data_IF_729957210564
#
_entry.id   IF_729957210564
#
_cell.length_a   1.000
_cell.length_b   1.000
_cell.length_c   1.000
_cell.angle_alpha   90.00
_cell.angle_beta   90.00
_cell.angle_gamma   90.00
#
_symmetry.space_group_name_H-M   'P 1'
#
loop_
_entity.id
_entity.type
_entity.pdbx_description
1 polymer ?
#
# COMPACT_ATOMS: atom_id res chain seq x y z
N UNK A 1 -11.89 9.96 -1.62
CA UNK A 1 -10.74 9.89 -0.10
C UNK A 1 -10.60 8.26 -0.53
N UNK A 2 -9.53 7.72 -0.41
CA UNK A 2 -9.23 6.34 -0.02
C UNK A 2 -9.55 5.98 1.53
N UNK A 3 -10.24 5.25 2.03
CA UNK A 3 -10.88 5.28 3.15
C UNK A 3 -9.99 4.51 4.48
N UNK A 4 -9.57 4.65 5.60
CA UNK A 4 -8.87 4.32 6.12
C UNK A 4 -9.45 2.50 6.09
N UNK A 5 -10.56 2.12 6.63
CA UNK A 5 -10.86 1.14 5.83
C UNK A 5 -10.72 0.60 4.32
N UNK A 6 -10.54 0.82 3.43
CA UNK A 6 -9.86 0.75 2.46
C UNK A 6 -8.24 0.00 2.53
N UNK A 7 -7.15 0.74 2.90
CA UNK A 7 -6.39 0.13 3.37
C UNK A 7 -6.13 -1.02 4.36
N UNK A 8 -7.12 -0.83 5.51
CA UNK A 8 -6.82 -1.71 6.14
C UNK A 8 -7.42 -3.04 5.63
N UNK A 9 -8.82 -3.74 4.91
CA UNK A 9 -9.78 -4.56 4.60
C UNK A 9 -9.10 -5.26 3.58
N UNK A 10 -8.39 -4.07 2.25
CA UNK A 10 -7.70 -4.47 1.20
C UNK A 10 -6.65 -5.67 1.55
N UNK A 11 -5.55 -5.45 2.05
CA UNK A 11 -4.47 -5.97 2.12
C UNK A 11 -4.95 -7.02 3.37
N UNK A 12 -5.71 -7.36 4.09
CA UNK A 12 -5.61 -8.20 5.11
C UNK A 12 -6.41 -9.04 4.36
N UNK A 13 -7.63 -8.53 3.71
CA UNK A 13 -7.99 -9.57 2.28
C UNK A 13 -7.52 -10.28 1.59
N UNK A 14 -6.71 -10.03 0.88
CA UNK A 14 -5.16 -10.17 -0.25
C UNK A 14 -4.10 -11.71 0.80
N UNK A 15 -3.57 -11.09 2.05
CA UNK A 15 -3.01 -11.65 2.50
C UNK A 15 -3.48 -13.03 3.20
N UNK A 16 -4.92 -13.41 4.11
CA UNK A 16 -5.98 -13.72 3.92
C UNK A 16 -6.24 -14.86 2.66
N UNK A 17 -6.69 -14.37 1.67
CA UNK A 17 -6.83 -15.01 0.55
C UNK A 17 -5.23 -16.00 -0.09
N UNK A 18 -4.23 -15.46 0.33
CA UNK A 18 -3.19 -16.16 0.19
C UNK A 18 -2.19 -16.85 1.12
N UNK A 19 -3.07 -16.79 2.40
CA UNK A 19 -2.42 -17.48 3.57
C UNK A 19 -1.85 -18.48 3.61
N UNK A 20 -2.85 -19.59 2.89
CA UNK A 20 -2.51 -20.94 3.05
C UNK A 20 -1.07 -21.44 1.96
N UNK A 21 -0.92 -20.93 0.89
CA UNK A 21 0.08 -20.76 -0.17
C UNK A 21 1.22 -19.83 0.85
N UNK A 22 1.24 -19.24 1.19
CA UNK A 22 1.84 -18.21 1.80
C UNK A 22 2.69 -19.04 3.60
N UNK A 23 2.13 -20.14 3.74
CA UNK A 23 2.47 -20.63 5.02
C UNK A 23 1.91 -19.74 6.47
N UNK A 24 1.16 -18.70 5.83
CA UNK A 24 0.93 -17.32 6.79
C UNK A 24 -0.30 -18.12 7.78
N UNK A 25 0.07 -18.00 9.39
CA UNK A 25 -0.83 -18.29 10.52
C UNK A 25 -2.27 -16.92 10.22
N UNK A 26 -3.79 -17.27 9.83
CA UNK A 26 -4.78 -16.10 9.65
C UNK A 26 -5.19 -15.41 10.86
N UNK A 27 -4.19 -15.81 12.01
CA UNK A 27 -4.43 -14.99 13.15
C UNK A 27 -2.82 -14.19 13.22
N UNK A 28 -2.28 -14.45 12.81
CA UNK A 28 -0.87 -13.17 12.92
C UNK A 28 -1.10 -12.37 11.57
N UNK A 29 -2.01 -12.50 10.65
CA UNK A 29 -2.67 -11.59 9.77
C UNK A 29 -3.17 -10.93 9.93
N UNK A 30 -4.31 -11.17 11.05
CA UNK A 30 -5.38 -10.55 11.62
C UNK A 30 -5.02 -9.33 12.85
N UNK A 31 -3.95 -9.71 13.66
CA UNK A 31 -3.27 -9.04 14.44
C UNK A 31 -2.48 -8.57 14.22
N UNK A 32 -1.34 -8.59 12.95
CA UNK A 32 -0.84 -7.49 12.60
C UNK A 32 -1.62 -6.68 11.56
N UNK A 33 -2.42 -6.41 11.28
CA UNK A 33 -3.25 -5.88 10.75
C UNK A 33 -3.25 -4.29 10.92
N UNK A 34 -2.74 -4.22 12.05
CA UNK A 34 -3.15 -2.34 12.41
C UNK A 34 -1.67 -1.75 12.14
N UNK A 35 -0.58 -2.63 11.88
CA UNK A 35 0.79 -1.85 11.04
C UNK A 35 0.06 -1.33 9.59
N UNK A 36 -1.02 -1.90 8.85
CA UNK A 36 -1.60 -1.43 7.79
C UNK A 36 -2.06 0.05 7.83
N UNK A 37 -2.70 0.44 9.28
CA UNK A 37 -3.32 2.08 9.68
C UNK A 37 -1.69 2.63 10.37
N UNK A 38 -0.86 2.16 10.58
CA UNK A 38 0.62 3.21 11.02
C UNK A 38 0.81 4.06 10.39
N UNK A 39 0.78 4.08 8.86
CA UNK A 39 0.94 5.35 8.56
C UNK A 39 0.16 6.54 8.57
N UNK A 40 -1.19 6.35 8.72
CA UNK A 40 -2.33 7.22 8.52
C UNK A 40 -2.33 7.38 10.21
N UNK A 41 -1.24 7.37 11.39
CA UNK A 41 -1.13 7.95 12.37
C UNK A 41 -0.52 9.28 12.37
N UNK A 42 0.08 9.27 11.53
CA UNK A 42 0.49 11.25 11.14
C UNK A 42 -0.43 12.19 11.16
N UNK A 43 -1.84 11.53 10.74
CA UNK A 43 -3.20 12.60 10.92
C UNK A 43 -3.45 12.49 12.30
N UNK A 44 -2.83 11.73 13.12
CA UNK A 44 -3.26 12.31 14.87
C UNK A 44 -2.03 13.73 15.25
N UNK A 45 -1.15 13.82 14.77
CA UNK A 45 -0.22 15.33 15.00
C UNK A 45 -1.22 16.19 14.39
N UNK A 46 -1.89 16.15 13.44
CA UNK A 46 -2.87 16.87 13.27
C UNK A 46 -4.02 17.49 14.17
N UNK A 47 -4.81 16.28 14.23
CA UNK A 47 -5.95 16.34 15.22
C UNK A 47 -5.65 16.72 16.39
N UNK A 48 -4.20 16.31 17.00
CA UNK A 48 -3.75 16.96 18.85
C UNK A 48 -3.21 18.31 18.30
N UNK A 49 -3.04 18.56 17.33
CA UNK A 49 -2.52 20.16 17.07
C UNK A 49 -1.21 20.73 17.59
N UNK A 50 -0.31 19.32 17.35
CA UNK A 50 0.75 19.43 17.54
C UNK A 50 1.99 20.02 16.85
N UNK A 51 1.00 20.14 15.33
CA UNK A 51 2.05 20.79 14.76
C UNK A 51 0.44 22.06 13.74
N UNK A 52 1.30 23.17 13.22
CA UNK A 52 0.72 24.13 12.39
C UNK A 52 0.17 23.80 10.81
N UNK A 53 1.06 23.21 10.24
CA UNK A 53 1.20 22.21 9.00
C UNK A 53 0.37 21.09 9.04
N UNK A 54 -0.53 21.01 8.32
CA UNK A 54 -1.24 19.45 7.69
C UNK A 54 -0.23 18.36 7.31
N UNK A 55 0.20 17.56 8.19
CA UNK A 55 1.70 16.73 7.99
C UNK A 55 0.83 15.16 7.33
N UNK A 56 0.00 15.05 7.32
CA UNK A 56 -1.16 13.84 6.59
C UNK A 56 -0.34 13.51 5.33
N UNK A 57 0.01 12.18 5.63
CA UNK A 57 0.94 11.71 3.96
C UNK A 57 2.51 12.43 4.03
N UNK A 58 2.83 12.89 5.04
CA UNK A 58 4.43 12.84 5.39
C UNK A 58 5.37 12.55 6.23
N UNK A 59 4.77 12.43 7.00
CA UNK A 59 5.90 11.81 8.06
C UNK A 59 5.80 10.25 7.88
N UNK A 60 4.67 9.14 8.13
CA UNK A 60 4.44 8.09 7.84
C UNK A 60 4.01 7.48 6.71
N UNK A 61 4.42 8.09 5.56
CA UNK A 61 3.84 8.01 4.32
C UNK A 61 5.00 7.83 3.41
N UNK A 62 6.44 7.36 3.52
CA UNK A 62 7.31 7.19 3.06
C UNK A 62 7.84 5.95 3.19
N UNK A 63 8.95 5.79 2.15
CA UNK A 63 9.08 4.43 1.85
C UNK A 63 10.81 3.94 3.06
N UNK A 64 11.17 4.57 3.95
CA UNK A 64 11.47 4.54 5.32
C UNK A 64 10.85 3.98 6.35
N UNK A 65 9.53 3.91 5.90
CA UNK A 65 8.95 3.41 7.18
C UNK A 65 8.29 1.87 7.19
N UNK A 66 8.77 1.28 5.53
CA UNK A 66 9.09 -0.14 5.21
C UNK A 66 10.07 -0.90 5.06
N UNK A 67 11.48 0.32 5.13
CA UNK A 67 12.60 -0.32 4.80
C UNK A 67 13.14 -0.80 6.68
N UNK A 68 12.48 -0.82 7.72
CA UNK A 68 13.06 -1.37 8.87
C UNK A 68 12.57 -2.58 8.81
N UNK A 69 11.24 -2.93 8.89
CA UNK A 69 10.75 -4.29 8.71
C UNK A 69 11.31 -5.11 7.49
N UNK A 70 11.72 -4.77 6.67
CA UNK A 70 12.40 -4.99 5.17
C UNK A 70 13.84 -5.87 5.54
N UNK A 71 14.36 -4.91 6.28
CA UNK A 71 15.77 -5.54 6.71
C UNK A 71 15.60 -6.31 7.90
N UNK A 72 14.29 -6.23 9.06
CA UNK A 72 14.26 -7.25 9.56
C UNK A 72 13.54 -8.40 8.43
N UNK A 73 12.73 -8.70 8.12
CA UNK A 73 12.48 -9.55 7.38
C UNK A 73 13.71 -10.18 6.62
N UNK A 74 14.99 -9.78 5.95
CA UNK A 74 16.22 -10.34 5.55
C UNK A 74 16.63 -11.42 6.53
N UNK A 75 17.29 -10.35 7.59
CA UNK A 75 18.09 -10.48 8.62
C UNK A 75 17.59 -11.72 10.12
N UNK A 76 16.57 -11.39 10.36
CA UNK A 76 15.63 -12.53 11.45
C UNK A 76 15.19 -13.28 11.17
N UNK A 77 15.41 -14.32 10.38
CA UNK A 77 15.40 -15.66 9.59
C UNK A 77 14.06 -16.19 10.35
N UNK A 78 14.33 -16.69 11.93
CA UNK A 78 13.05 -17.44 12.63
C UNK A 78 11.68 -16.37 12.51
N UNK A 79 11.61 -15.09 12.25
CA UNK A 79 10.31 -13.82 12.77
C UNK A 79 10.44 -13.80 11.06
N UNK A 80 10.67 -14.22 10.29
CA UNK A 80 10.55 -14.06 8.68
C UNK A 80 8.63 -13.59 8.17
N UNK A 81 7.99 -14.49 8.44
CA UNK A 81 6.90 -15.03 8.32
C UNK A 81 6.46 -13.41 9.24
N UNK A 82 6.58 -12.41 10.12
CA UNK A 82 5.92 -11.71 10.89
C UNK A 82 6.32 -10.55 10.41
N UNK A 83 7.82 -9.98 9.87
CA UNK A 83 7.86 -8.96 9.08
C UNK A 83 7.55 -8.92 7.89
N UNK A 84 7.65 -10.16 7.12
CA UNK A 84 7.00 -10.32 5.52
C UNK A 84 5.49 -9.76 5.66
N UNK A 85 4.55 -10.01 6.62
CA UNK A 85 3.28 -9.69 6.99
C UNK A 85 3.59 -8.11 7.03
N UNK A 86 3.97 -7.55 7.90
CA UNK A 86 4.66 -6.34 8.05
C UNK A 86 4.77 -5.15 7.17
N UNK A 87 5.51 -5.80 6.35
CA UNK A 87 6.26 -5.39 5.16
C UNK A 87 5.36 -4.71 3.95
N UNK A 88 4.04 -5.82 3.56
CA UNK A 88 3.17 -6.40 3.39
C UNK A 88 2.09 -5.47 3.52
N UNK A 89 1.92 -4.96 4.77
CA UNK A 89 0.66 -4.28 4.82
C UNK A 89 1.24 -2.41 5.01
N UNK A 90 2.49 -2.18 5.38
CA UNK A 90 3.58 -1.24 5.01
C UNK A 90 3.36 -0.62 3.52
N UNK A 91 3.88 -1.66 2.84
CA UNK A 91 3.87 -1.42 1.26
C UNK A 91 2.60 -1.17 0.44
N UNK A 92 1.48 -1.90 0.72
CA UNK A 92 0.38 -2.02 0.61
C UNK A 92 -0.75 -0.52 0.31
N UNK A 93 -0.40 -0.34 2.14
CA UNK A 93 -0.52 1.38 1.94
C UNK A 93 0.28 2.24 1.30
N UNK A 94 1.40 1.82 1.09
CA UNK A 94 1.93 3.06 0.24
C UNK A 94 1.73 2.66 -1.57
N UNK A 95 1.53 1.78 -1.64
CA UNK A 95 0.33 1.87 -3.17
C UNK A 95 -0.37 2.21 -3.45
N UNK A 96 -1.80 1.56 -2.60
CA UNK A 96 -2.62 2.60 -2.16
C UNK A 96 -3.47 4.02 -2.09
N UNK A 97 -1.68 4.35 -1.69
CA UNK A 97 -1.83 5.66 -1.65
C UNK A 97 -1.15 6.63 -2.95
N UNK A 98 -0.39 5.60 -3.45
CA UNK A 98 0.88 6.39 -4.66
C UNK A 98 -0.88 6.40 -5.52
N UNK A 99 -1.90 5.75 -5.96
CA UNK A 99 -2.72 5.42 -6.74
C UNK A 99 -3.87 6.62 -6.48
N UNK A 100 -4.08 6.99 -5.34
CA UNK A 100 -5.28 7.49 -4.40
C UNK A 100 -5.07 9.06 -4.32
N UNK A 101 -4.30 9.79 -4.59
CA UNK A 101 -3.54 11.44 -4.05
C UNK A 101 -2.11 11.16 -4.89
N UNK A 102 -1.44 10.19 -4.14
CA UNK A 102 0.39 10.57 -4.19
C UNK A 102 0.76 10.14 -3.30
N UNK A 103 2.29 9.87 -2.92
CA UNK A 103 2.41 10.07 -1.93
C UNK A 103 4.15 10.80 -1.38
N UNK A 104 4.42 11.07 -0.45
CA UNK A 104 5.63 12.08 -0.26
C UNK A 104 6.98 10.85 -0.07
N UNK A 105 7.42 10.23 -1.22
CA UNK A 105 8.22 8.75 -0.71
C UNK A 105 9.07 8.77 -0.54
N UNK A 106 10.41 9.78 -0.85
CA UNK A 106 11.78 10.46 0.35
C UNK A 106 11.96 10.97 1.09
N UNK A 107 10.29 11.88 1.85
CA UNK A 107 10.08 12.82 3.22
C UNK A 107 11.13 11.87 4.02
N UNK A 108 12.27 12.94 5.20
CA UNK A 108 12.12 14.71 4.50
C UNK A 108 13.66 15.02 3.73
N UNK A 109 14.33 13.59 2.99
CA UNK A 109 15.10 14.08 2.05
C UNK A 109 14.81 14.37 0.30
N UNK A 110 13.36 14.26 -0.14
CA UNK A 110 12.53 15.02 -1.33
C UNK A 110 11.34 15.25 -0.33
N UNK A 111 10.88 16.08 -0.51
CA UNK A 111 9.23 16.37 -0.48
C UNK A 111 8.18 16.59 -1.37
N UNK A 112 9.06 16.21 -2.99
CA UNK A 112 7.81 16.63 -3.82
C UNK A 112 7.24 14.80 -3.54
N UNK A 113 5.93 14.80 -3.95
CA UNK A 113 4.74 13.95 -4.23
C UNK A 113 5.13 13.29 -5.44
N UNK A 114 5.11 12.08 -5.69
CA UNK A 114 4.87 10.96 -6.77
C UNK A 114 3.57 10.42 -6.17
N UNK A 115 2.86 10.69 -7.52
CA UNK A 115 1.40 9.88 -8.16
C UNK A 115 1.80 9.29 -9.38
N UNK A 116 0.53 8.20 -9.33
CA UNK A 116 0.58 7.54 -10.76
C UNK A 116 -1.47 7.24 -10.55
N UNK A 117 -2.12 7.62 -11.74
CA UNK A 117 -3.16 7.45 -12.24
C UNK A 117 -3.79 6.77 -12.84
N UNK A 118 -4.65 6.12 -13.02
CA UNK A 118 -5.27 5.38 -14.04
C UNK A 118 -6.82 4.87 -13.71
N UNK A 119 -7.46 5.74 -14.59
CA UNK A 119 -8.86 5.78 -14.50
C UNK A 119 -9.30 5.09 -15.74
N UNK A 120 -10.54 4.55 -15.88
CA UNK A 120 -11.09 4.65 -17.43
C UNK A 120 -12.88 5.35 -16.95
N UNK A 121 -12.98 6.34 -17.54
CA UNK A 121 -13.92 7.30 -17.32
C UNK A 121 -14.92 6.91 -18.86
N UNK A 122 -16.05 7.18 -18.27
CA UNK A 122 -17.15 6.15 -18.96
C UNK A 122 -17.99 7.61 -19.05
N UNK A 123 -18.05 8.52 -20.26
CA UNK A 123 -18.94 9.62 -21.12
C UNK A 123 -19.29 9.10 -22.31
N UNK A 124 -20.59 8.65 -22.57
CA UNK A 124 -20.65 7.99 -24.08
C UNK A 124 -19.85 6.88 -24.30
N UNK A 125 -18.76 7.00 -24.30
CA UNK A 125 -17.72 6.52 -24.79
C UNK A 125 -16.50 5.99 -23.63
N UNK A 126 -15.76 4.82 -23.36
CA UNK A 126 -14.76 4.29 -22.26
C UNK A 126 -13.48 5.06 -22.44
N UNK A 127 -12.84 6.05 -21.89
CA UNK A 127 -11.81 7.05 -22.24
C UNK A 127 -10.74 6.72 -21.41
N UNK A 128 -9.88 6.03 -22.03
CA UNK A 128 -8.79 5.83 -20.53
C UNK A 128 -8.13 6.68 -20.04
N UNK A 129 -7.62 7.59 -18.90
CA UNK A 129 -7.40 8.31 -18.55
C UNK A 129 -5.72 8.11 -17.68
N UNK A 130 -4.28 8.42 -18.15
CA UNK A 130 -3.44 7.88 -17.30
C UNK A 130 -2.52 8.92 -17.04
N UNK A 131 -2.42 9.25 -15.94
CA UNK A 131 -1.20 10.05 -15.23
C UNK A 131 -0.42 9.89 -14.44
N UNK A 132 0.60 10.31 -14.78
CA UNK A 132 1.48 10.02 -13.51
C UNK A 132 2.68 10.92 -13.43
N UNK A 133 3.43 11.29 -12.29
CA UNK A 133 4.65 12.25 -12.21
C UNK A 133 5.03 12.58 -10.80
N UNK A 134 5.41 13.67 -10.58
CA UNK A 134 5.86 14.35 -9.50
C UNK A 134 5.22 15.59 -9.51
N UNK A 135 4.72 15.82 -8.28
CA UNK A 135 3.85 17.05 -7.83
C UNK A 135 4.33 18.11 -6.96
N UNK A 136 4.47 19.44 -7.01
CA UNK A 136 4.40 19.93 -5.65
C UNK A 136 3.04 20.07 -4.36
N UNK A 137 2.31 19.07 -4.53
CA UNK A 137 1.11 18.91 -4.26
C UNK A 137 0.50 17.79 -4.49
N UNK A 138 -0.44 17.61 -3.47
CA UNK A 138 -1.52 16.25 -3.50
C UNK A 138 -2.05 16.26 -4.44
N UNK A 139 -2.50 15.35 -5.49
CA UNK A 139 -3.21 15.12 -6.81
C UNK A 139 -4.83 14.78 -5.94
N UNK A 140 -5.51 15.96 -6.97
CA UNK A 140 -7.22 15.92 -6.30
C UNK A 140 -7.43 14.55 -7.26
N UNK A 141 -8.53 13.99 -6.92
CA UNK A 141 -9.21 12.58 -7.08
C UNK A 141 -10.17 13.02 -7.89
N UNK A 142 -10.26 12.69 -9.15
CA UNK A 142 -11.04 12.45 -10.06
C UNK A 142 -11.52 13.95 -10.91
N UNK A 143 -11.72 13.86 -12.27
CA UNK A 143 -12.47 14.73 -12.75
C UNK A 143 -13.81 13.69 -13.14
N UNK A 144 -14.77 13.77 -12.18
CA UNK A 144 -16.07 12.61 -12.51
C UNK A 144 -16.14 11.32 -11.85
N UNK A 145 -17.04 10.58 -11.97
CA UNK A 145 -17.10 9.12 -11.44
C UNK A 145 -16.46 8.42 -12.38
N UNK A 146 -15.44 7.44 -12.40
CA UNK A 146 -14.73 6.45 -13.58
C UNK A 146 -15.52 5.80 -13.21
N UNK A 147 -15.61 4.84 -14.34
CA UNK A 147 -15.92 3.18 -14.53
C UNK A 147 -14.94 1.98 -13.96
N UNK A 148 -13.67 2.65 -13.72
CA UNK A 148 -12.58 1.79 -13.22
C UNK A 148 -11.62 2.75 -12.72
N UNK A 149 -11.75 3.14 -11.36
CA UNK A 149 -10.97 3.50 -10.62
C UNK A 149 -9.38 3.84 -10.47
N UNK A 150 -8.46 4.36 -9.74
CA UNK A 150 -7.26 3.74 -9.98
C UNK A 150 -6.65 3.24 -8.53
N UNK A 151 -8.11 3.06 -7.53
CA UNK A 151 -7.92 2.54 -6.18
C UNK A 151 -8.20 0.94 -6.96
N UNK A 152 -9.07 0.84 -7.75
CA UNK A 152 -8.98 -0.90 -8.43
C UNK A 152 -7.91 -1.18 -8.90
N UNK A 153 -7.21 -0.50 -9.84
CA UNK A 153 -6.02 -0.69 -10.46
C UNK A 153 -5.30 -0.99 -9.40
N UNK A 154 -4.34 -0.26 -8.47
CA UNK A 154 -3.47 -0.71 -7.27
C UNK A 154 -4.03 -2.25 -6.22
N UNK A 155 -6.02 -2.39 -6.28
CA UNK A 155 -5.97 -3.40 -5.59
C UNK A 155 -5.44 -5.14 -6.87
N UNK A 156 -5.54 -4.43 -8.14
CA UNK A 156 -5.55 -5.37 -8.87
C UNK A 156 -3.90 -5.72 -8.76
N UNK A 157 -3.09 -5.04 -8.90
CA UNK A 157 -1.96 -4.70 -8.80
C UNK A 157 -1.09 -5.58 -7.42
N UNK A 158 -1.74 -5.32 -6.31
CA UNK A 158 -1.26 -5.83 -5.20
C UNK A 158 -1.96 -7.48 -5.11
N UNK A 159 -2.85 -7.63 -5.97
CA UNK A 159 -3.02 -9.06 -6.17
C UNK A 159 -2.22 -9.57 -6.78
N UNK A 160 -1.90 -9.22 -8.55
CA UNK A 160 -1.15 -9.71 -9.22
C UNK A 160 0.55 -10.40 -8.57
N UNK A 161 0.51 -9.36 -7.89
CA UNK A 161 2.42 -9.31 -6.96
C UNK A 161 2.12 -10.46 -5.88
N UNK A 162 0.94 -10.45 -5.16
CA UNK A 162 0.58 -11.44 -3.95
C UNK A 162 0.54 -13.12 -4.62
N UNK A 163 -0.20 -12.79 -6.01
CA UNK A 163 -0.45 -14.23 -6.50
C UNK A 163 0.88 -14.93 -7.25
N UNK A 164 1.65 -13.71 -7.88
CA UNK A 164 3.24 -14.60 -8.17
C UNK A 164 4.01 -14.60 -7.40
N UNK A 165 4.16 -14.15 -5.82
CA UNK A 165 4.69 -14.13 -5.01
C UNK A 165 4.54 -15.76 -4.30
N UNK A 166 3.21 -16.02 -4.57
CA UNK A 166 2.35 -17.34 -3.71
C UNK A 166 3.10 -18.12 -4.68
N UNK A 167 3.03 -18.30 -6.36
CA UNK A 167 3.05 -19.32 -7.28
C UNK A 167 4.83 -19.60 -7.12
N UNK A 168 5.97 -18.32 -7.01
CA UNK A 168 6.86 -18.98 -6.70
C UNK A 168 7.65 -19.69 -5.78
N UNK A 169 6.98 -19.56 -4.35
CA UNK A 169 6.89 -20.69 -3.56
C UNK A 169 6.60 -21.77 -3.64
N UNK A 170 5.38 -22.24 -4.74
CA UNK A 170 5.45 -23.23 -4.97
C UNK A 170 6.29 -24.14 -6.21
N UNK A 171 7.01 -23.61 -6.61
CA UNK A 171 7.72 -24.17 -7.43
C UNK A 171 9.47 -23.99 -6.58
N UNK A 172 9.56 -23.36 -5.53
CA UNK A 172 10.98 -23.56 -5.26
C UNK A 172 10.87 -25.05 -4.26
N UNK A 173 9.52 -24.97 -3.51
CA UNK A 173 9.07 -26.82 -3.02
C UNK A 173 9.45 -27.50 -4.02
N UNK A 174 8.85 -28.07 -4.78
CA UNK A 174 8.06 -28.78 -5.72
C UNK A 174 10.59 -29.09 -6.65
N UNK A 175 11.01 -28.52 -5.96
CA UNK A 175 12.54 -28.36 -6.93
C UNK A 175 13.02 -28.99 -5.58
N UNK A 176 12.91 -29.06 -4.56
CA UNK A 176 13.47 -29.68 -3.14
C UNK A 176 13.29 -31.08 -2.84
N UNK A 177 12.27 -31.37 -3.36
CA UNK A 177 11.79 -33.30 -3.29
C UNK A 177 11.94 -33.82 -4.04
#
# INVERSE_FOLDING_TARGET
>A
MSSLFNHIFIPVVILLLFSKKLNLHPRDVIILGFFAVLPDADSLFFVFKLSPVPLHRVLFHNIFIVMIPFLLFILVKNRRQVFGIICFYLTSHLILDLFTGGISLFYPVYSNIFFARVELLFNDSFTPAIEYGISDRIMNMGIGEPAISSENIAVAILLIISAAVSAGGIYGKTRQE
#
